data_IF_947250356586
#
_entry.id   IF_947250356586
#
_cell.length_a   1.000
_cell.length_b   1.000
_cell.length_c   1.000
_cell.angle_alpha   90.00
_cell.angle_beta   90.00
_cell.angle_gamma   90.00
#
_symmetry.space_group_name_H-M   'P 1'
#
loop_
_entity.id
_entity.type
_entity.pdbx_description
1 polymer ?
#
# COMPACT_ATOMS: atom_id res chain seq x y z
N UNK A 1 21.82 8.90 5.39
CA UNK A 1 20.66 7.98 6.13
C UNK A 1 20.25 6.68 5.72
N UNK A 2 19.64 5.63 6.45
CA UNK A 2 19.41 4.26 6.07
C UNK A 2 18.55 4.32 4.55
N UNK A 3 17.82 5.41 4.23
CA UNK A 3 17.55 5.43 3.00
C UNK A 3 17.89 5.76 1.84
N UNK A 4 19.27 7.05 1.49
CA UNK A 4 20.38 6.53 1.23
C UNK A 4 21.03 5.26 1.01
N UNK A 5 21.45 5.17 2.20
CA UNK A 5 22.15 3.63 1.90
C UNK A 5 21.58 2.68 0.90
N UNK A 6 20.39 2.14 0.96
CA UNK A 6 19.77 1.14 0.65
C UNK A 6 19.07 2.04 -0.92
N UNK A 7 18.93 2.63 -1.22
CA UNK A 7 18.73 3.73 -2.18
C UNK A 7 16.93 3.43 -2.47
N UNK A 8 16.73 3.77 -1.35
CA UNK A 8 15.26 3.66 -1.40
C UNK A 8 14.40 5.41 -2.25
N UNK A 9 13.69 5.05 -2.71
CA UNK A 9 12.26 5.74 -3.73
C UNK A 9 11.59 6.50 -2.63
N UNK A 10 11.01 5.41 -1.77
CA UNK A 10 10.21 6.24 -0.69
C UNK A 10 10.24 5.64 0.52
N UNK A 11 9.41 6.20 1.42
CA UNK A 11 9.67 5.96 3.15
C UNK A 11 8.46 6.13 3.66
N UNK A 12 7.21 5.33 4.47
CA UNK A 12 6.58 4.86 5.19
C UNK A 12 6.71 5.88 6.23
N UNK A 13 6.01 6.84 6.79
CA UNK A 13 5.90 7.26 7.92
C UNK A 13 4.73 7.23 8.70
N UNK A 14 4.71 6.02 9.67
CA UNK A 14 3.89 5.38 10.76
C UNK A 14 3.42 6.54 11.44
N UNK A 15 2.02 6.85 11.65
CA UNK A 15 1.12 7.51 12.51
C UNK A 15 1.13 6.89 14.22
N UNK A 16 1.08 6.40 14.47
CA UNK A 16 1.21 5.63 16.07
C UNK A 16 -0.46 5.55 16.63
N UNK A 17 -0.16 5.16 17.50
CA UNK A 17 -1.62 5.27 18.51
C UNK A 17 -2.16 6.18 19.18
N UNK A 18 -2.99 7.11 18.64
CA UNK A 18 -3.70 8.19 18.86
C UNK A 18 -4.88 8.66 18.61
N UNK A 19 -5.35 9.62 19.21
CA UNK A 19 -6.81 10.24 18.87
C UNK A 19 -7.14 11.39 18.93
N UNK A 20 -8.25 12.05 18.42
CA UNK A 20 -8.56 13.90 18.48
C UNK A 20 -7.57 14.84 17.82
N UNK A 21 -7.73 15.84 18.01
CA UNK A 21 -7.00 17.16 17.22
C UNK A 21 -5.75 17.22 17.32
N UNK A 22 -5.02 16.80 19.13
CA UNK A 22 -3.90 16.60 18.63
C UNK A 22 -3.32 15.60 18.44
N UNK A 23 -3.72 14.58 17.84
CA UNK A 23 -3.04 13.78 16.97
C UNK A 23 -3.11 13.78 15.71
N UNK A 24 -4.50 14.50 15.20
CA UNK A 24 -4.10 15.31 13.97
C UNK A 24 -3.30 16.41 13.28
N UNK A 25 -3.10 17.35 14.42
CA UNK A 25 -2.14 18.27 14.70
C UNK A 25 -0.53 18.09 14.26
N UNK A 26 -0.23 17.25 15.14
CA UNK A 26 1.11 16.45 15.44
C UNK A 26 1.36 15.99 14.31
N UNK A 27 0.59 14.91 13.82
CA UNK A 27 0.84 14.14 12.46
C UNK A 27 0.87 15.20 11.34
N UNK A 28 0.16 16.08 10.85
CA UNK A 28 0.23 16.73 9.70
C UNK A 28 1.57 17.73 10.27
N UNK A 29 1.95 18.03 11.43
CA UNK A 29 3.13 19.09 11.52
C UNK A 29 4.19 17.75 11.20
N UNK A 30 4.37 16.94 12.14
CA UNK A 30 5.67 15.59 11.36
C UNK A 30 5.35 15.43 10.30
N UNK A 31 4.53 15.50 9.25
CA UNK A 31 4.46 15.26 7.42
C UNK A 31 5.24 16.37 7.06
N UNK A 32 5.18 17.23 7.76
CA UNK A 32 5.81 18.64 6.79
C UNK A 32 7.08 18.84 7.35
N UNK A 33 7.51 18.15 8.50
CA UNK A 33 8.83 18.20 8.65
C UNK A 33 9.15 17.07 7.91
N UNK A 34 8.92 15.84 7.56
CA UNK A 34 8.99 14.69 7.10
C UNK A 34 9.81 14.90 5.53
N UNK A 35 8.50 16.06 4.77
CA UNK A 35 8.59 16.12 3.57
C UNK A 35 9.59 17.14 2.88
N UNK A 36 9.95 18.58 4.22
CA UNK A 36 10.92 19.17 3.98
C UNK A 36 12.17 18.33 4.33
N UNK A 37 12.62 17.41 4.76
CA UNK A 37 13.75 16.82 5.01
C UNK A 37 14.43 16.02 4.09
N UNK A 38 13.64 15.77 3.24
CA UNK A 38 13.82 15.21 1.32
C UNK A 38 12.35 14.88 0.85
N UNK A 39 13.46 14.68 -0.92
CA UNK A 39 13.16 14.61 -2.15
C UNK A 39 12.55 13.49 -2.32
N UNK A 40 12.36 12.12 -1.59
CA UNK A 40 11.74 11.15 -1.81
C UNK A 40 10.27 11.12 -1.19
N UNK A 41 9.58 10.08 -1.92
CA UNK A 41 7.85 9.93 -1.58
C UNK A 41 7.89 9.95 0.33
N UNK A 42 7.29 10.15 0.48
CA UNK A 42 6.84 10.07 1.62
C UNK A 42 5.59 9.16 1.81
N UNK A 43 4.82 8.46 1.85
CA UNK A 43 3.73 7.72 2.23
C UNK A 43 3.90 7.52 3.91
N UNK A 44 2.24 7.50 3.59
CA UNK A 44 1.29 7.27 4.68
C UNK A 44 0.20 6.60 4.48
N UNK A 45 0.13 5.45 5.72
CA UNK A 45 -0.90 4.20 5.35
C UNK A 45 -1.68 4.07 6.46
N UNK A 46 -3.07 3.86 5.92
CA UNK A 46 -4.47 3.72 7.29
C UNK A 46 -4.08 2.21 6.74
N UNK A 47 -4.32 1.73 8.36
CA UNK A 47 -3.91 0.68 8.90
C UNK A 47 -5.88 -0.03 9.55
N UNK A 48 -6.20 -1.39 9.55
CA UNK A 48 -6.90 -1.44 10.05
C UNK A 48 -7.30 -1.81 11.52
N UNK A 49 -8.36 -1.98 11.99
CA UNK A 49 -8.36 -1.66 13.20
C UNK A 49 -8.05 -3.34 13.98
N UNK A 50 -8.09 -4.45 13.16
CA UNK A 50 -8.23 -5.66 13.73
C UNK A 50 -6.22 -6.12 14.14
N UNK A 51 -5.49 -5.42 13.28
CA UNK A 51 -4.33 -5.56 13.20
C UNK A 51 -3.28 -4.42 13.86
N UNK A 52 -4.02 -2.85 14.10
CA UNK A 52 -3.37 -1.76 14.98
C UNK A 52 -4.92 -1.47 15.80
N UNK A 53 -5.77 -1.92 16.73
CA UNK A 53 -6.04 -1.29 17.43
C UNK A 53 -5.48 0.11 17.75
N UNK A 54 -6.29 1.16 17.87
CA UNK A 54 -6.14 2.49 18.56
C UNK A 54 -5.14 3.51 17.35
N UNK A 55 -4.66 2.58 16.32
CA UNK A 55 -3.82 2.91 15.44
C UNK A 55 -4.60 4.59 14.87
N UNK A 56 -4.18 5.99 14.34
CA UNK A 56 -4.65 6.99 14.41
C UNK A 56 -5.07 7.08 12.62
N UNK A 57 -4.30 6.63 11.89
CA UNK A 57 -4.83 6.74 10.46
C UNK A 57 -5.76 5.60 9.77
N UNK A 58 -6.94 5.69 9.78
CA UNK A 58 -7.47 4.30 10.07
C UNK A 58 -8.29 4.46 8.44
N UNK A 59 -8.55 5.23 7.71
CA UNK A 59 -9.28 5.18 6.49
C UNK A 59 -8.31 6.14 5.38
N UNK A 60 -8.63 5.82 4.24
CA UNK A 60 -8.14 5.99 2.77
C UNK A 60 -8.57 7.43 2.55
N UNK A 61 -9.72 7.58 2.83
CA UNK A 61 -10.57 9.11 2.89
C UNK A 61 -9.88 10.35 4.03
N UNK A 62 -9.47 9.71 5.35
CA UNK A 62 -8.58 10.17 6.46
C UNK A 62 -6.74 10.78 5.91
N UNK A 63 -6.66 9.11 5.20
CA UNK A 63 -5.27 10.06 4.77
C UNK A 63 -5.25 11.16 3.25
N UNK A 64 -6.30 10.77 2.95
CA UNK A 64 -6.60 11.73 1.31
C UNK A 64 -6.56 13.42 2.30
N UNK A 65 -7.37 13.54 2.84
CA UNK A 65 -8.16 15.14 3.41
C UNK A 65 -6.04 15.34 4.25
N UNK A 66 -5.47 14.30 4.93
CA UNK A 66 -4.33 14.72 5.42
C UNK A 66 -2.94 14.68 4.46
N UNK A 67 -3.09 14.51 3.43
CA UNK A 67 -2.24 14.75 2.35
C UNK A 67 -2.79 16.32 1.66
N UNK A 68 -3.96 16.26 1.33
CA UNK A 68 -4.37 17.65 1.28
C UNK A 68 -3.85 19.01 2.10
N UNK A 69 -4.20 18.40 3.02
CA UNK A 69 -3.87 19.57 4.50
C UNK A 69 -2.73 19.94 4.50
N UNK A 70 -1.61 18.79 4.44
CA UNK A 70 0.08 18.74 4.35
C UNK A 70 0.47 19.75 3.39
N UNK A 71 -0.52 19.62 2.31
CA UNK A 71 -0.06 20.23 0.70
C UNK A 71 1.44 19.70 0.18
N UNK A 72 2.33 19.08 0.84
CA UNK A 72 3.25 18.63 0.08
C UNK A 72 3.42 17.64 -0.91
N UNK A 73 4.09 17.70 -2.11
CA UNK A 73 4.19 17.52 -3.72
C UNK A 73 4.56 15.76 -3.54
N UNK A 74 5.41 15.75 -2.66
CA UNK A 74 6.27 14.23 -2.06
C UNK A 74 5.64 13.60 -1.72
N UNK A 75 3.95 13.90 -0.75
CA UNK A 75 3.74 12.99 0.38
C UNK A 75 2.21 11.79 -0.57
N UNK A 76 2.36 10.83 -0.16
CA UNK A 76 0.95 9.90 -0.92
C UNK A 76 0.79 9.48 -0.34
N UNK A 77 -0.40 8.77 -0.18
CA UNK A 77 -1.14 7.67 -0.22
C UNK A 77 -0.48 5.68 -0.52
N UNK A 78 -0.09 5.32 0.68
CA UNK A 78 0.15 3.37 1.01
C UNK A 78 -0.85 2.95 0.39
N UNK A 79 -1.33 2.37 -0.48
CA UNK A 79 -2.73 2.07 -0.57
C UNK A 79 -2.56 0.58 -0.18
N UNK A 80 -3.02 -0.39 1.12
CA UNK A 80 -2.95 -1.41 0.87
C UNK A 80 -4.34 -2.05 0.79
N UNK A 81 -4.79 -3.04 -0.29
CA UNK A 81 -5.83 -3.34 -0.41
C UNK A 81 -5.93 -4.45 0.79
N UNK A 82 -5.21 -5.18 1.54
CA UNK A 82 -5.94 -6.23 2.53
C UNK A 82 -6.38 -4.84 3.45
N UNK A 83 -5.36 -3.92 3.93
CA UNK A 83 -6.01 -3.10 5.44
C UNK A 83 -7.15 -2.65 4.63
N UNK A 84 -7.56 -2.01 3.80
CA UNK A 84 -8.66 -1.58 2.79
C UNK A 84 -10.08 -2.68 2.89
N UNK A 85 -9.55 -4.41 2.28
CA UNK A 85 -10.45 -4.43 2.44
C UNK A 85 -11.11 -5.61 3.87
N UNK A 86 -10.51 -5.23 4.91
CA UNK A 86 -10.47 -5.28 6.03
C UNK A 86 -11.71 -4.61 6.95
N UNK A 87 -11.66 -3.38 6.60
CA UNK A 87 -12.32 -1.86 6.88
C UNK A 87 -13.38 -1.85 6.06
N UNK A 88 -13.04 -1.43 4.84
CA UNK A 88 -13.96 -0.09 4.26
C UNK A 88 -14.14 -1.07 2.76
N UNK A 89 -13.67 -1.95 2.05
CA UNK A 89 -14.34 -2.67 1.29
C UNK A 89 -13.76 -1.49 -0.15
N UNK A 90 -14.94 -2.08 -1.45
CA UNK A 90 -14.94 -1.17 -2.37
C UNK A 90 -13.64 -0.90 -2.92
N UNK A 91 -12.35 -2.11 -3.39
CA UNK A 91 -11.09 -1.37 -3.56
C UNK A 91 -11.10 -1.15 -5.13
N UNK A 92 -11.38 -1.18 -5.86
CA UNK A 92 -10.88 -0.57 -7.32
C UNK A 92 -11.57 0.72 -7.63
N UNK A 93 -13.05 0.85 -6.47
CA UNK A 93 -13.86 2.29 -7.04
C UNK A 93 -12.77 2.92 -6.09
N UNK A 94 -12.42 2.88 -5.01
CA UNK A 94 -11.53 3.93 -3.64
C UNK A 94 -10.12 3.99 -4.79
N UNK A 95 -9.83 3.14 -5.11
CA UNK A 95 -8.09 2.75 -6.19
C UNK A 95 -8.30 4.39 -7.07
N UNK A 96 -9.30 4.03 -7.87
CA UNK A 96 -9.73 4.93 -9.11
C UNK A 96 -9.93 6.58 -8.24
N UNK A 97 -10.84 6.74 -7.19
CA UNK A 97 -11.39 7.96 -7.00
C UNK A 97 -9.56 8.56 -6.01
N UNK A 98 -8.71 7.73 -5.33
CA UNK A 98 -7.46 8.38 -4.68
C UNK A 98 -6.31 8.11 -5.66
N UNK A 99 -6.70 7.51 -6.74
CA UNK A 99 -5.40 7.09 -7.52
C UNK A 99 -4.34 8.40 -7.77
N UNK A 100 -4.84 9.83 -7.82
CA UNK A 100 -3.96 10.79 -7.91
C UNK A 100 -3.04 11.55 -6.95
N UNK A 101 -3.57 10.68 -5.93
CA UNK A 101 -2.51 10.95 -4.71
C UNK A 101 -1.89 9.31 -4.16
N UNK A 102 -2.16 8.21 -5.06
CA UNK A 102 -1.34 6.59 -4.64
C UNK A 102 0.26 6.97 -4.69
N UNK A 103 0.83 7.07 -4.08
CA UNK A 103 2.66 6.86 -4.01
C UNK A 103 3.19 5.04 -4.18
N UNK A 104 2.00 4.02 -3.59
CA UNK A 104 2.39 2.56 -3.40
C UNK A 104 1.16 1.84 -3.44
N UNK A 105 1.03 0.83 -3.91
CA UNK A 105 0.07 -0.21 -3.87
C UNK A 105 0.79 -1.63 -3.26
N UNK A 106 0.00 -1.80 -2.05
CA UNK A 106 0.18 -3.27 -1.36
C UNK A 106 -0.81 -4.48 -1.47
N UNK A 107 -0.60 -5.90 -0.91
CA UNK A 107 -1.40 -6.41 -1.29
C UNK A 107 -1.14 -7.89 -0.47
N UNK A 108 -2.58 -8.27 -0.08
CA UNK A 108 -2.49 -9.67 0.52
C UNK A 108 -3.67 -10.35 0.34
N UNK A 109 -4.27 -11.33 1.35
CA UNK A 109 -5.69 -12.08 0.70
C UNK A 109 -6.29 -11.44 2.56
N UNK A 110 -7.54 -11.20 2.26
CA UNK A 110 -8.06 -10.68 3.24
C UNK A 110 -9.27 -12.42 3.59
N UNK A 111 -9.28 -12.53 4.87
CA UNK A 111 -9.02 -12.10 5.65
C UNK A 111 -7.70 -12.04 6.49
N UNK A 112 -6.90 -13.03 6.30
CA UNK A 112 -5.56 -14.14 6.67
C UNK A 112 -4.24 -13.22 6.55
N UNK A 113 -4.10 -12.51 5.37
CA UNK A 113 -3.08 -11.70 5.73
C UNK A 113 -1.90 -12.50 4.56
N UNK A 114 -2.97 -14.04 4.17
CA UNK A 114 -1.89 -14.73 2.92
C UNK A 114 -1.37 -14.33 1.76
N UNK A 115 -1.32 -15.19 0.80
CA UNK A 115 -0.79 -14.91 -0.51
C UNK A 115 -2.36 -14.33 -1.18
N UNK A 116 -1.63 -13.50 -2.33
CA UNK A 116 -3.30 -12.94 -3.13
C UNK A 116 -3.82 -13.81 -4.11
N UNK A 117 -4.22 -15.10 -3.69
CA UNK A 117 -4.72 -16.50 -4.21
C UNK A 117 -6.09 -16.84 -3.81
N UNK A 118 -6.75 -16.13 -2.42
CA UNK A 118 -7.77 -17.23 -2.01
C UNK A 118 -8.17 -15.58 -0.91
N UNK A 119 -9.34 -15.94 -0.21
CA UNK A 119 -10.31 -15.27 0.99
C UNK A 119 -11.53 -14.50 0.02
N UNK A 120 -11.54 -13.05 0.58
CA UNK A 120 -12.85 -12.60 0.20
C UNK A 120 -12.64 -11.74 -0.64
N UNK A 121 -11.20 -11.21 -1.35
CA UNK A 121 -10.80 -10.68 -2.42
C UNK A 121 -10.46 -11.47 -3.43
N UNK A 122 -10.68 -10.94 -4.46
CA UNK A 122 -10.57 -11.36 -5.87
C UNK A 122 -9.48 -10.77 -6.45
N UNK A 123 -8.46 -10.86 -6.73
CA UNK A 123 -7.20 -10.47 -6.94
C UNK A 123 -6.79 -10.57 -8.09
N UNK A 124 -7.08 -11.47 -9.30
CA UNK A 124 -7.32 -11.58 -11.10
C UNK A 124 -8.13 -10.06 -11.35
N UNK A 125 -9.28 -9.98 -11.02
CA UNK A 125 -10.18 -8.38 -10.74
C UNK A 125 -9.39 -7.30 -10.65
N UNK A 126 -8.57 -7.47 -9.43
CA UNK A 126 -8.02 -6.13 -8.85
C UNK A 126 -6.93 -6.19 -9.54
N UNK A 127 -5.99 -6.69 -9.69
CA UNK A 127 -4.98 -6.55 -11.08
C UNK A 127 -5.53 -5.94 -12.32
N UNK A 128 -6.38 -6.65 -12.98
CA UNK A 128 -6.91 -6.27 -14.34
C UNK A 128 -7.44 -4.77 -14.01
N UNK A 129 -8.02 -4.14 -13.29
CA UNK A 129 -8.65 -2.84 -12.81
C UNK A 129 -7.46 -2.31 -12.61
N UNK A 130 -6.37 -2.32 -11.42
CA UNK A 130 -5.09 -1.70 -11.26
C UNK A 130 -4.36 -1.23 -12.70
N UNK A 131 -4.26 -2.55 -13.89
CA UNK A 131 -3.70 -1.88 -15.15
C UNK A 131 -4.18 -1.13 -16.03
N UNK A 132 -6.55 -1.37 -15.58
CA UNK A 132 -6.54 -0.51 -16.40
C UNK A 132 -6.36 1.05 -15.85
N UNK A 133 -6.41 1.50 -14.51
CA UNK A 133 -6.30 2.40 -14.44
C UNK A 133 -4.95 3.34 -14.77
N UNK A 134 -3.94 2.64 -15.69
CA UNK A 134 -2.51 2.91 -15.95
C UNK A 134 -1.47 2.71 -14.68
N UNK A 135 -1.44 1.99 -13.53
CA UNK A 135 -0.51 1.85 -12.80
C UNK A 135 0.55 1.21 -13.56
N UNK A 136 1.66 1.70 -13.16
CA UNK A 136 2.72 0.78 -13.93
C UNK A 136 4.27 1.02 -13.03
N UNK A 137 3.81 0.77 -11.63
CA UNK A 137 5.15 1.00 -10.45
C UNK A 137 4.67 0.03 -10.13
N UNK A 138 6.05 -0.91 -9.36
CA UNK A 138 5.87 -1.88 -8.48
C UNK A 138 4.55 -2.17 -7.28
N UNK A 139 3.77 -3.56 -7.38
CA UNK A 139 3.20 -3.84 -6.41
C UNK A 139 3.69 -4.20 -5.34
N UNK A 140 3.49 -4.15 -3.92
CA UNK A 140 4.24 -4.65 -2.81
C UNK A 140 3.63 -5.80 -2.16
N UNK A 141 4.58 -7.16 -2.57
CA UNK A 141 3.43 -8.16 -1.56
C UNK A 141 3.72 -8.57 0.01
N UNK A 142 2.73 -7.79 0.50
CA UNK A 142 3.01 -7.95 2.09
C UNK A 142 2.06 -8.70 2.93
N UNK A 143 2.43 -10.25 2.48
CA UNK A 143 1.33 -11.27 3.38
C UNK A 143 2.00 -12.53 3.78
N UNK A 144 1.47 -12.70 4.51
CA UNK A 144 2.01 -13.93 5.40
C UNK A 144 2.05 -15.15 5.01
N UNK A 145 3.25 -15.59 4.32
CA UNK A 145 3.66 -17.00 3.68
C UNK A 145 3.17 -18.08 4.03
N UNK A 146 2.60 -17.95 5.77
CA UNK A 146 2.35 -18.94 6.43
C UNK A 146 3.04 -20.96 6.29
N UNK A 147 4.33 -20.45 5.93
CA UNK A 147 5.63 -21.86 5.62
C UNK A 147 6.38 -20.87 4.66
N UNK A 148 6.87 -21.81 3.61
CA UNK A 148 7.76 -21.63 3.20
C UNK A 148 7.51 -20.68 1.79
N UNK A 149 8.22 -19.82 1.78
CA UNK A 149 7.66 -18.12 0.83
C UNK A 149 8.04 -18.89 -0.59
N UNK A 150 8.42 -19.68 -1.16
CA UNK A 150 8.43 -19.88 -2.77
C UNK A 150 7.58 -20.90 -3.08
N UNK A 151 6.88 -21.96 -2.15
CA UNK A 151 5.71 -22.70 -2.20
C UNK A 151 4.79 -21.87 -1.83
N UNK A 152 4.62 -20.44 -1.81
CA UNK A 152 3.38 -19.15 -2.10
C UNK A 152 3.61 -18.32 -2.85
N UNK A 153 4.29 -18.88 -3.96
CA UNK A 153 4.45 -17.81 -5.24
C UNK A 153 3.75 -18.54 -6.21
N UNK A 154 2.84 -19.19 -6.83
CA UNK A 154 2.04 -19.72 -7.37
C UNK A 154 1.15 -18.48 -8.04
N UNK A 155 0.65 -17.46 -7.13
CA UNK A 155 0.16 -16.11 -7.75
C UNK A 155 0.79 -15.88 -8.67
N UNK A 156 2.33 -15.42 -8.44
CA UNK A 156 2.80 -14.50 -9.44
C UNK A 156 3.03 -14.70 -11.11
N UNK A 157 2.69 -16.38 -10.96
CA UNK A 157 2.45 -17.41 -12.42
C UNK A 157 1.14 -16.60 -13.33
N UNK A 158 0.39 -16.79 -12.44
CA UNK A 158 -1.40 -16.78 -12.58
C UNK A 158 -1.45 -15.12 -13.34
N UNK A 159 -0.65 -13.59 -12.40
CA UNK A 159 -0.64 -12.43 -12.93
C UNK A 159 0.77 -12.54 -14.07
N UNK A 160 1.35 -13.15 -14.54
CA UNK A 160 1.93 -13.20 -15.92
C UNK A 160 1.08 -13.54 -17.16
N UNK A 161 0.27 -13.98 -17.01
CA UNK A 161 -0.46 -14.46 -18.19
C UNK A 161 -2.01 -13.92 -18.32
N UNK A 162 -1.55 -12.73 -18.42
CA UNK A 162 -2.95 -12.42 -20.20
C UNK A 162 -2.46 -11.92 -20.79
N UNK A 163 -2.30 -12.69 -22.37
CA UNK A 163 -1.95 -12.41 -23.78
C UNK A 163 -3.20 -11.70 -24.55
N UNK A 164 -2.92 -10.24 -23.94
CA UNK A 164 -3.59 -9.95 -24.98
C UNK A 164 -2.81 -9.78 -26.56
N UNK A 165 -3.65 -9.59 -27.40
CA UNK A 165 -3.68 -9.27 -29.16
C UNK A 165 -2.34 -8.14 -28.98
N UNK A 166 -1.95 -7.10 -28.32
CA UNK A 166 -1.53 -6.14 -28.61
C UNK A 166 -0.02 -6.08 -27.71
N UNK A 167 0.13 -6.80 -27.04
CA UNK A 167 1.81 -7.02 -26.67
C UNK A 167 1.66 -7.44 -25.30
N UNK A 168 3.06 -7.28 -24.62
CA UNK A 168 3.35 -7.86 -23.05
C UNK A 168 3.25 -6.80 -22.27
N UNK A 169 2.36 -6.41 -21.21
CA UNK A 169 2.45 -6.20 -19.98
C UNK A 169 2.52 -6.52 -19.16
N UNK A 170 3.94 -6.85 -18.27
CA UNK A 170 4.41 -7.63 -17.28
C UNK A 170 3.99 -6.17 -15.83
N UNK A 171 3.16 -7.08 -14.99
CA UNK A 171 3.09 -6.63 -13.79
C UNK A 171 4.02 -6.57 -13.03
N UNK A 172 4.47 -5.21 -13.13
CA UNK A 172 5.64 -4.93 -12.29
C UNK A 172 5.59 -5.38 -10.70
N UNK A 173 6.32 -6.05 -10.01
CA UNK A 173 6.05 -6.92 -8.94
C UNK A 173 7.20 -6.85 -8.16
N UNK A 174 7.31 -5.98 -6.98
CA UNK A 174 8.74 -5.42 -6.63
C UNK A 174 8.57 -7.38 -5.52
N UNK A 175 10.12 -7.44 -5.80
CA UNK A 175 10.52 -8.80 -5.09
C UNK A 175 11.74 -8.65 -3.68
N UNK A 176 11.52 -7.48 -3.54
CA UNK A 176 12.56 -6.96 -2.21
C UNK A 176 11.89 -7.19 -1.01
N UNK A 177 10.92 -7.85 -0.71
CA UNK A 177 10.36 -7.27 0.26
C UNK A 177 9.89 -7.87 1.20
N UNK A 178 9.85 -9.63 0.54
CA UNK A 178 9.51 -11.06 1.31
C UNK A 178 10.49 -11.80 2.57
N UNK A 179 11.48 -10.41 2.72
CA UNK A 179 12.11 -11.04 3.82
C UNK A 179 12.27 -10.30 5.12
N UNK A 180 11.66 -9.44 5.51
CA UNK A 180 11.70 -8.48 7.10
C UNK A 180 10.40 -8.76 7.97
N UNK A 181 9.56 -10.31 8.64
CA UNK A 181 9.25 -10.07 10.01
C UNK A 181 9.86 -10.82 10.64
N UNK A 182 11.09 -10.80 11.22
CA UNK A 182 11.82 -11.09 12.37
C UNK A 182 12.26 -10.39 13.41
N UNK A 183 11.85 -9.15 13.96
CA UNK A 183 12.14 -8.78 15.31
C UNK A 183 10.58 -8.11 16.17
#
# INVERSE_FOLDING_TARGET
SYAEAVGAGAIHVMAGCAAGREAETTFAENLRYACGQTNKTILIEPLNRHDAPGYFLTTTDQAAETIAAVGATNLKLMFDCYHLGRTEGDILTRLEAHLPVVGHIQIASVPDRGAPDHGELHYPTIFAGIEALGWTRPLGAEYKPGGDTDATLGWLESGRRQETPQGVADLNIDRSQSGACHM
#
